data_IF_083154945250
#
_entry.id   IF_083154945250
#
_cell.length_a   1.000
_cell.length_b   1.000
_cell.length_c   1.000
_cell.angle_alpha   90.00
_cell.angle_beta   90.00
_cell.angle_gamma   90.00
#
_symmetry.space_group_name_H-M   'P 1'
#
loop_
_entity.id
_entity.type
_entity.pdbx_description
1 polymer ?
#
# COMPACT_ATOMS: atom_id res chain seq x y z
N UNK A 1 26.53 25.89 3.05
CA UNK A 1 26.04 24.69 3.36
C UNK A 1 25.77 24.00 4.32
N UNK A 2 24.73 23.29 4.32
CA UNK A 2 24.57 22.81 5.75
C UNK A 2 25.33 21.69 6.44
N UNK A 3 26.01 21.91 7.58
CA UNK A 3 27.39 21.35 7.95
C UNK A 3 26.45 19.35 8.79
N UNK A 4 26.85 18.66 8.07
CA UNK A 4 26.34 17.62 8.39
C UNK A 4 27.20 16.24 9.17
N UNK A 5 27.14 15.99 10.44
CA UNK A 5 28.10 15.21 10.93
C UNK A 5 27.33 13.72 11.42
N UNK A 6 28.22 12.86 11.09
CA UNK A 6 27.90 11.68 11.41
C UNK A 6 27.37 11.30 13.35
N UNK A 7 26.69 10.49 13.34
CA UNK A 7 26.28 10.32 14.87
C UNK A 7 27.16 8.85 15.12
N UNK A 8 27.59 8.68 16.62
CA UNK A 8 28.82 8.49 16.92
C UNK A 8 28.04 6.69 16.69
N UNK A 9 28.55 5.55 16.49
CA UNK A 9 27.91 4.17 16.44
C UNK A 9 26.88 4.39 15.38
N UNK A 10 26.34 5.12 14.43
CA UNK A 10 25.47 5.19 13.36
C UNK A 10 25.89 5.40 11.90
N UNK A 11 26.67 4.38 11.08
CA UNK A 11 26.28 4.70 9.85
C UNK A 11 25.83 5.50 9.11
N UNK A 12 24.06 5.28 9.11
CA UNK A 12 23.46 5.76 8.37
C UNK A 12 22.69 7.38 9.15
N UNK A 13 22.96 7.48 10.28
CA UNK A 13 22.34 8.77 10.87
C UNK A 13 23.46 9.77 10.73
N UNK A 14 22.96 11.12 10.19
CA UNK A 14 23.76 12.63 10.66
C UNK A 14 22.77 13.40 11.02
N UNK A 15 23.32 14.16 12.25
CA UNK A 15 22.75 15.15 12.72
C UNK A 15 23.43 16.34 12.03
N UNK A 16 22.02 17.10 11.81
CA UNK A 16 22.27 18.63 11.44
C UNK A 16 22.33 19.70 11.67
N UNK A 17 24.05 20.59 11.81
CA UNK A 17 23.88 21.57 12.84
C UNK A 17 23.13 22.68 13.33
N UNK A 18 22.36 23.14 12.06
CA UNK A 18 21.27 24.38 11.94
C UNK A 18 19.89 23.46 12.76
N UNK A 19 19.67 22.43 12.79
CA UNK A 19 18.46 22.48 13.39
C UNK A 19 18.51 21.74 14.24
N UNK A 20 19.15 21.15 14.89
CA UNK A 20 19.54 19.70 15.59
C UNK A 20 19.33 18.85 15.39
N UNK A 21 18.35 18.59 14.02
CA UNK A 21 17.61 17.29 13.41
C UNK A 21 18.48 16.26 13.34
N UNK A 22 18.17 14.51 13.69
CA UNK A 22 19.05 13.51 12.86
C UNK A 22 18.25 13.18 12.06
N UNK A 23 19.06 12.46 10.95
CA UNK A 23 18.33 12.29 10.04
C UNK A 23 19.38 10.93 9.38
N UNK A 24 18.01 10.01 9.03
CA UNK A 24 18.54 8.83 8.02
C UNK A 24 18.84 8.92 6.93
N UNK A 25 20.41 8.89 6.34
CA UNK A 25 20.40 8.94 5.04
C UNK A 25 20.77 7.50 4.34
N UNK A 26 20.40 6.70 4.73
CA UNK A 26 19.72 5.59 4.22
C UNK A 26 18.74 5.27 2.96
N UNK A 27 19.14 6.06 1.73
CA UNK A 27 17.71 6.00 0.85
C UNK A 27 17.57 4.67 0.57
N UNK A 28 18.39 3.51 0.07
CA UNK A 28 17.89 2.36 0.16
C UNK A 28 17.23 1.39 1.21
N UNK A 29 16.94 1.09 2.45
CA UNK A 29 16.29 0.91 3.16
C UNK A 29 15.11 1.71 2.93
N UNK A 30 15.35 3.35 3.06
CA UNK A 30 13.59 4.11 2.61
C UNK A 30 12.83 3.38 1.42
N UNK A 31 13.66 3.31 0.28
CA UNK A 31 13.16 3.04 -0.76
C UNK A 31 11.98 1.53 -0.94
N UNK A 32 12.85 0.46 -0.02
CA UNK A 32 12.55 -0.68 0.33
C UNK A 32 11.56 -0.41 1.07
N UNK A 33 11.52 0.28 2.05
CA UNK A 33 10.49 0.29 2.83
C UNK A 33 8.74 0.71 2.53
N UNK A 34 9.14 1.71 1.68
CA UNK A 34 8.14 2.25 0.20
C UNK A 34 7.60 1.78 -0.80
N UNK A 35 8.57 0.73 -1.74
CA UNK A 35 7.90 -0.31 -1.99
C UNK A 35 7.55 -1.49 -1.48
N UNK A 36 7.52 -1.58 -0.05
CA UNK A 36 5.89 -2.57 0.67
C UNK A 36 5.57 -2.07 0.92
N UNK A 37 5.20 -0.54 1.20
CA UNK A 37 3.71 -0.09 1.32
C UNK A 37 2.96 -0.04 0.50
N UNK A 38 3.77 0.30 -0.83
CA UNK A 38 2.90 0.28 -2.12
C UNK A 38 2.34 -1.03 -2.80
N UNK A 39 2.85 -2.18 -2.41
CA UNK A 39 2.50 -3.60 -2.52
C UNK A 39 1.26 -3.96 -1.72
N UNK A 40 1.52 -3.32 -0.86
CA UNK A 40 0.35 -3.83 0.46
C UNK A 40 -0.78 -2.80 -0.27
N UNK A 41 -0.89 -1.69 -0.24
CA UNK A 41 -1.82 -0.79 -0.64
C UNK A 41 -2.48 -1.30 -1.84
N UNK A 42 -1.46 -1.98 -2.85
CA UNK A 42 -2.02 -2.34 -4.58
C UNK A 42 -2.70 -3.42 -4.04
N UNK A 43 -2.10 -4.39 -3.54
CA UNK A 43 -3.03 -5.29 -2.98
C UNK A 43 -4.31 -5.40 -1.89
N UNK A 44 -4.37 -4.72 -1.40
CA UNK A 44 -5.60 -4.49 -0.60
C UNK A 44 -6.81 -3.82 -1.41
N UNK A 45 -6.05 -2.52 -2.55
CA UNK A 45 -7.28 -2.79 -3.62
C UNK A 45 -7.56 -3.69 -4.51
N UNK A 46 -7.04 -4.46 -5.07
CA UNK A 46 -6.97 -5.61 -5.38
C UNK A 46 -7.77 -6.99 -5.27
N UNK A 47 -7.57 -6.73 -3.37
CA UNK A 47 -8.53 -7.82 -2.83
C UNK A 47 -10.30 -7.00 -3.11
N UNK A 48 -10.13 -5.69 -2.25
CA UNK A 48 -11.48 -4.74 -2.74
C UNK A 48 -12.25 -5.04 -4.09
N UNK A 49 -11.65 -5.12 -4.85
CA UNK A 49 -12.40 -5.29 -6.49
C UNK A 49 -13.00 -6.37 -6.58
N UNK A 50 -12.04 -7.50 -6.70
CA UNK A 50 -12.15 -8.83 -6.72
C UNK A 50 -13.66 -9.02 -6.05
N UNK A 51 -13.72 -8.46 -4.59
CA UNK A 51 -15.14 -8.59 -3.65
C UNK A 51 -16.06 -7.79 -3.82
N UNK A 52 -15.99 -6.81 -4.68
CA UNK A 52 -16.86 -6.21 -5.55
C UNK A 52 -17.45 -6.75 -6.37
N UNK A 53 -16.44 -7.21 -7.64
CA UNK A 53 -16.93 -8.02 -8.96
C UNK A 53 -17.83 -9.38 -8.25
N UNK A 54 -17.08 -10.11 -7.37
CA UNK A 54 -18.17 -11.19 -6.69
C UNK A 54 -19.46 -11.01 -6.59
N UNK A 55 -19.79 -9.52 -5.93
CA UNK A 55 -21.18 -9.45 -5.55
C UNK A 55 -21.60 -9.30 -6.42
N UNK A 56 -21.31 -8.33 -7.34
CA UNK A 56 -21.86 -8.44 -9.07
C UNK A 56 -22.58 -9.22 -9.37
N UNK A 57 -20.88 -10.88 -9.37
CA UNK A 57 -22.00 -11.37 -10.52
C UNK A 57 -22.88 -12.74 -9.78
N UNK A 58 -22.39 -12.16 -8.30
CA UNK A 58 -23.85 -13.25 -7.37
C UNK A 58 -25.06 -12.40 -7.63
N UNK A 59 -25.41 -11.15 -8.07
CA UNK A 59 -26.75 -10.63 -8.51
C UNK A 59 -26.79 -10.80 -9.53
N UNK A 60 -26.23 -10.82 -10.69
CA UNK A 60 -26.51 -11.54 -12.02
C UNK A 60 -27.16 -12.86 -12.09
N UNK A 61 -26.13 -13.38 -11.16
CA UNK A 61 -26.91 -15.02 -11.63
C UNK A 61 -28.16 -14.87 -10.25
N UNK A 62 -28.49 -14.21 -9.34
CA UNK A 62 -29.69 -14.28 -8.93
C UNK A 62 -31.06 -13.72 -10.00
N UNK A 63 -30.68 -12.61 -10.47
CA UNK A 63 -31.65 -11.85 -11.43
C UNK A 63 -31.77 -13.22 -12.82
N UNK A 64 -30.85 -13.98 -12.99
CA UNK A 64 -30.86 -14.84 -13.92
C UNK A 64 -31.59 -16.14 -13.91
N UNK A 65 -31.69 -16.17 -12.29
CA UNK A 65 -32.20 -17.57 -11.54
C UNK A 65 -33.98 -17.32 -11.27
N UNK A 66 -34.07 -15.46 -11.29
CA UNK A 66 -35.69 -15.13 -11.26
C UNK A 66 -36.03 -15.16 -12.39
N UNK A 67 -35.84 -15.14 -13.67
CA UNK A 67 -35.78 -15.00 -15.04
C UNK A 67 -36.45 -16.71 -15.40
N UNK A 68 -35.49 -17.28 -15.38
CA UNK A 68 -35.57 -18.90 -15.00
C UNK A 68 -37.04 -19.16 -14.25
N UNK A 69 -37.37 -19.43 -13.33
CA UNK A 69 -38.85 -19.21 -12.20
C UNK A 69 -39.79 -18.89 -13.48
N UNK A 70 -39.58 -17.54 -13.81
CA UNK A 70 -40.71 -16.93 -14.41
C UNK A 70 -41.07 -17.60 -15.47
N UNK A 71 -40.40 -18.23 -16.51
CA UNK A 71 -40.62 -18.75 -17.40
C UNK A 71 -40.94 -20.42 -17.20
N UNK A 72 -40.60 -21.12 -15.67
CA UNK A 72 -40.80 -22.76 -15.71
C UNK A 72 -42.37 -22.33 -14.60
N UNK A 73 -42.74 -21.12 -14.34
CA UNK A 73 -44.17 -21.18 -14.17
C UNK A 73 -45.16 -21.40 -15.16
#
# INVERSE_FOLDING_TARGET
MATRLHVKGYSHLVREMSSSGIVNTNVSEYETYMKRIRAREEHGDQIRNAVKDINNLKTELREIKNLLKEIVK
#
